data_IF_578001885704
#
_entry.id   IF_578001885704
#
_cell.length_a   1.000
_cell.length_b   1.000
_cell.length_c   1.000
_cell.angle_alpha   90.00
_cell.angle_beta   90.00
_cell.angle_gamma   90.00
#
_symmetry.space_group_name_H-M   'P 1'
#
loop_
_entity.id
_entity.type
_entity.pdbx_description
1 polymer ?
#
# COMPACT_ATOMS: atom_id res chain seq x y z
N UNK A 1 -13.79 -10.24 25.90
CA UNK A 1 -13.37 -9.11 24.54
C UNK A 1 -14.35 -8.28 25.22
N UNK A 2 -13.99 -6.63 24.40
CA UNK A 2 -14.83 -5.75 24.52
C UNK A 2 -15.53 -5.74 23.02
N UNK A 3 -16.38 -6.10 22.40
CA UNK A 3 -16.73 -6.06 21.05
C UNK A 3 -17.18 -4.35 20.47
N UNK A 4 -16.88 -3.98 19.43
CA UNK A 4 -17.42 -2.36 19.16
C UNK A 4 -18.69 -2.57 18.84
N UNK A 5 -19.35 -1.35 19.23
CA UNK A 5 -20.94 -1.43 18.39
C UNK A 5 -20.74 -1.27 16.43
N UNK A 6 -21.81 -1.35 16.06
CA UNK A 6 -21.68 -1.56 14.75
C UNK A 6 -21.40 -0.28 14.22
N UNK A 7 -21.96 0.76 14.66
CA UNK A 7 -21.98 2.71 14.60
C UNK A 7 -20.82 2.55 14.79
N UNK A 8 -20.15 2.59 15.74
CA UNK A 8 -18.40 2.70 15.91
C UNK A 8 -17.74 2.05 14.62
N UNK A 9 -17.86 0.62 14.38
CA UNK A 9 -17.12 0.42 13.28
C UNK A 9 -17.65 1.12 11.97
N UNK A 10 -18.71 1.04 11.58
CA UNK A 10 -18.97 1.85 10.31
C UNK A 10 -18.12 3.27 10.28
N UNK A 11 -18.16 4.02 11.52
CA UNK A 11 -17.34 5.50 11.20
C UNK A 11 -15.69 5.17 11.05
N UNK A 12 -15.41 4.00 11.95
CA UNK A 12 -14.10 3.57 11.64
C UNK A 12 -13.59 3.50 10.71
N UNK A 13 -14.49 2.51 9.51
CA UNK A 13 -14.42 2.25 7.98
C UNK A 13 -14.26 3.52 7.34
N UNK A 14 -15.52 4.62 7.60
CA UNK A 14 -15.34 5.57 6.88
C UNK A 14 -14.35 6.80 6.76
N UNK A 15 -13.86 6.83 8.14
CA UNK A 15 -12.60 7.59 8.55
C UNK A 15 -11.23 6.91 7.93
N UNK A 16 -11.22 5.69 8.13
CA UNK A 16 -10.47 5.14 7.31
C UNK A 16 -10.29 4.92 5.42
N UNK A 17 -11.14 4.82 5.18
CA UNK A 17 -11.37 5.18 3.77
C UNK A 17 -10.90 7.03 3.51
N UNK A 18 -11.73 7.81 3.91
CA UNK A 18 -11.41 9.64 4.24
C UNK A 18 -9.88 9.47 4.17
N UNK A 19 -9.13 8.90 5.04
CA UNK A 19 -7.92 9.55 4.97
C UNK A 19 -6.95 8.74 4.31
N UNK A 20 -7.33 7.50 3.40
CA UNK A 20 -7.16 7.04 2.02
C UNK A 20 -7.27 8.16 1.34
N UNK A 21 -8.39 8.37 1.03
CA UNK A 21 -8.98 9.24 -0.39
C UNK A 21 -8.06 10.66 0.21
N UNK A 22 -7.74 11.21 1.33
CA UNK A 22 -6.98 12.53 1.29
C UNK A 22 -5.79 12.41 0.79
N UNK A 23 -4.80 11.02 1.21
CA UNK A 23 -3.28 10.60 0.64
C UNK A 23 -3.36 10.46 -0.55
N UNK A 24 -4.26 10.25 -1.46
CA UNK A 24 -4.55 10.44 -2.93
C UNK A 24 -4.82 11.45 -3.29
N UNK A 25 -5.82 12.37 -3.06
CA UNK A 25 -5.78 13.94 -3.51
C UNK A 25 -4.57 13.85 -2.88
N UNK A 26 -3.50 14.29 -2.01
CA UNK A 26 -2.01 15.27 -1.71
C UNK A 26 -1.37 14.44 -3.10
N UNK A 27 -1.00 12.96 -3.41
CA UNK A 27 -0.27 12.55 -3.90
C UNK A 27 -0.62 12.90 -5.52
N UNK A 28 -1.86 13.08 -5.87
CA UNK A 28 -2.76 13.91 -7.27
C UNK A 28 -1.88 14.82 -7.37
N UNK A 29 -2.04 15.90 -6.56
CA UNK A 29 -1.66 17.26 -6.24
C UNK A 29 -0.40 17.47 -6.26
N UNK A 30 0.63 16.31 -5.93
CA UNK A 30 2.27 16.42 -6.25
C UNK A 30 1.96 15.56 -7.42
N UNK A 31 1.66 15.37 -8.40
CA UNK A 31 1.44 14.57 -10.04
C UNK A 31 1.45 15.41 -11.01
N UNK A 32 0.41 16.26 -10.58
CA UNK A 32 -0.22 17.62 -11.09
C UNK A 32 1.03 18.84 -11.14
N UNK A 33 1.52 18.44 -9.90
CA UNK A 33 2.80 19.58 -10.08
C UNK A 33 3.79 19.37 -10.64
N UNK A 34 4.39 17.81 -11.21
CA UNK A 34 5.39 17.31 -11.77
C UNK A 34 6.57 16.85 -11.07
N UNK A 35 6.07 17.04 -9.47
CA UNK A 35 6.82 16.34 -8.50
C UNK A 35 7.02 15.07 -8.35
N UNK A 36 6.07 14.05 -9.03
CA UNK A 36 5.94 12.89 -9.14
C UNK A 36 5.07 11.73 -10.53
N UNK A 37 5.44 11.14 -10.63
CA UNK A 37 4.83 10.22 -11.72
C UNK A 37 3.64 9.36 -11.64
N UNK A 38 2.03 9.75 -11.84
CA UNK A 38 1.04 8.87 -11.49
C UNK A 38 1.38 7.94 -11.68
N UNK A 39 2.42 7.30 -12.13
CA UNK A 39 2.41 5.65 -12.16
C UNK A 39 2.87 5.04 -10.23
N UNK A 40 4.01 6.40 -10.30
CA UNK A 40 4.94 6.30 -8.68
C UNK A 40 3.93 6.72 -7.67
N UNK A 41 2.67 7.25 -7.93
CA UNK A 41 2.03 7.85 -6.89
C UNK A 41 0.34 6.90 -6.58
N UNK A 42 0.36 6.30 -7.64
CA UNK A 42 -0.85 5.18 -7.49
C UNK A 42 -0.17 3.71 -7.31
N UNK A 43 1.01 3.64 -7.41
CA UNK A 43 1.79 2.31 -6.88
C UNK A 43 1.65 2.97 -5.37
N UNK A 44 2.00 3.93 -4.60
CA UNK A 44 2.42 4.10 -3.25
C UNK A 44 0.69 4.16 -3.16
N UNK A 45 -0.28 4.85 -3.44
CA UNK A 45 -1.45 4.57 -2.71
C UNK A 45 -2.32 3.05 -2.56
N UNK A 46 -1.94 2.32 -3.85
CA UNK A 46 -2.21 1.09 -3.42
C UNK A 46 -1.16 0.15 -2.48
N UNK A 47 -0.12 0.57 -2.02
CA UNK A 47 0.73 -0.02 -0.94
C UNK A 47 0.03 0.47 0.35
N UNK A 48 -0.72 1.59 0.72
CA UNK A 48 -1.10 2.28 1.39
C UNK A 48 -2.16 1.68 1.92
N UNK A 49 -3.13 1.46 1.07
CA UNK A 49 -4.34 0.62 1.21
C UNK A 49 -4.41 -0.94 1.61
N UNK A 50 -3.36 -1.28 1.09
CA UNK A 50 -3.25 -2.87 1.44
C UNK A 50 -2.81 -2.78 3.15
N UNK A 51 -1.89 -1.83 3.27
CA UNK A 51 -1.69 -2.05 4.57
C UNK A 51 -2.58 -1.48 5.61
N UNK A 52 -3.17 -0.70 5.02
CA UNK A 52 -4.61 -0.39 5.67
C UNK A 52 -5.67 -1.62 6.03
N UNK A 53 -6.03 -2.25 4.73
CA UNK A 53 -6.29 -3.87 4.76
C UNK A 53 -5.85 -4.43 5.43
N UNK A 54 -4.72 -4.81 5.52
CA UNK A 54 -4.64 -5.52 6.71
C UNK A 54 -4.15 -5.26 8.12
N UNK A 55 -4.13 -4.21 8.43
CA UNK A 55 -4.57 -3.40 9.75
C UNK A 55 -5.83 -3.70 10.21
N UNK A 56 -6.88 -3.63 9.31
CA UNK A 56 -8.39 -3.77 9.52
C UNK A 56 -8.44 -5.44 9.98
N UNK A 57 -7.79 -5.95 9.16
CA UNK A 57 -8.17 -7.96 9.49
C UNK A 57 -7.42 -8.16 10.78
N UNK A 58 -6.07 -7.35 11.40
CA UNK A 58 -5.61 -7.44 12.54
C UNK A 58 -6.39 -7.03 13.63
N UNK A 59 -7.31 -6.00 13.26
CA UNK A 59 -8.02 -5.50 14.06
C UNK A 59 -9.45 -6.44 14.69
N UNK A 60 -9.82 -6.77 13.77
CA UNK A 60 -10.96 -7.66 13.58
C UNK A 60 -11.01 -9.34 13.98
N UNK A 61 -9.35 -9.23 14.12
CA UNK A 61 -8.62 -10.77 15.08
C UNK A 61 -8.43 -10.36 16.40
N UNK A 62 -8.11 -8.88 16.79
CA UNK A 62 -7.92 -8.71 18.27
C UNK A 62 -9.43 -8.60 18.53
N UNK A 63 -10.43 -8.56 18.13
CA UNK A 63 -11.63 -8.10 18.74
C UNK A 63 -12.44 -8.78 18.45
N UNK A 64 -12.39 -9.97 17.82
CA UNK A 64 -12.87 -11.32 17.37
C UNK A 64 -14.35 -10.91 17.21
N UNK A 65 -14.44 -9.64 16.32
CA UNK A 65 -15.20 -9.30 15.17
C UNK A 65 -15.03 -8.78 13.92
N UNK A 66 -16.22 -9.40 13.12
CA UNK A 66 -16.47 -8.71 11.87
C UNK A 66 -16.35 -7.63 11.65
N UNK A 67 -15.44 -6.59 10.99
CA UNK A 67 -15.58 -5.36 10.64
C UNK A 67 -16.00 -5.31 9.73
N UNK A 68 -17.18 -4.37 9.57
CA UNK A 68 -18.01 -4.78 8.03
C UNK A 68 -17.26 -3.01 7.17
N UNK A 69 -17.33 -3.69 5.74
CA UNK A 69 -16.85 -2.75 5.16
C UNK A 69 -15.59 -3.17 4.26
N UNK A 70 -15.21 -2.18 3.25
CA UNK A 70 -13.66 -2.64 2.70
C UNK A 70 -12.96 -1.46 2.57
N UNK A 71 -11.59 -1.57 2.49
CA UNK A 71 -10.26 -0.50 2.03
C UNK A 71 -10.27 -0.30 0.43
N UNK A 72 -11.16 1.26 0.34
CA UNK A 72 -11.42 1.59 -0.96
C UNK A 72 -10.06 2.09 -2.12
N UNK A 73 -9.07 1.00 -1.81
CA UNK A 73 -7.68 1.27 -2.99
C UNK A 73 -7.67 1.36 -3.84
N UNK A 74 -9.20 0.97 -4.68
CA UNK A 74 -8.77 0.98 -6.61
C UNK A 74 -9.36 2.45 -6.77
N UNK A 75 -10.42 2.81 -6.05
CA UNK A 75 -10.58 4.20 -6.16
C UNK A 75 -9.70 5.41 -6.02
N UNK A 76 -9.12 5.46 -4.77
CA UNK A 76 -7.99 6.27 -3.94
C UNK A 76 -6.91 6.21 -5.33
N UNK A 77 -6.30 4.54 -5.68
CA UNK A 77 -5.93 4.61 -6.61
C UNK A 77 -6.04 5.29 -7.96
N UNK A 78 -7.27 5.25 -8.30
CA UNK A 78 -7.50 5.24 -9.83
C UNK A 78 -7.91 7.14 -10.12
N UNK A 79 -7.65 7.59 -8.57
CA UNK A 79 -7.67 9.15 -8.48
C UNK A 79 -6.32 9.72 -8.78
N UNK A 80 -5.31 8.79 -9.01
CA UNK A 80 -3.70 9.82 -9.03
C UNK A 80 -3.56 8.78 -10.36
N UNK A 81 -3.25 7.15 -10.68
CA UNK A 81 -3.27 6.92 -11.66
C UNK A 81 -4.51 6.03 -12.35
N UNK A 82 -4.89 6.72 -13.44
CA UNK A 82 -6.07 6.26 -14.07
C UNK A 82 -5.75 5.61 -15.03
N UNK A 83 -4.71 4.99 -15.55
CA UNK A 83 -4.25 3.82 -15.78
C UNK A 83 -3.67 2.79 -15.20
N UNK A 84 -3.94 2.79 -13.71
CA UNK A 84 -3.35 1.83 -12.59
C UNK A 84 -3.25 0.35 -13.13
N UNK A 85 -4.45 0.04 -13.93
CA UNK A 85 -4.28 -1.10 -14.02
C UNK A 85 -3.32 -2.18 -15.31
N UNK A 86 -3.02 -1.02 -15.82
CA UNK A 86 -2.40 -0.95 -16.85
C UNK A 86 -0.85 -1.13 -16.24
N UNK A 87 -0.80 0.26 -15.44
CA UNK A 87 0.64 0.00 -14.79
C UNK A 87 1.10 -1.02 -14.21
N UNK A 88 0.12 -1.49 -13.41
CA UNK A 88 0.21 -2.71 -12.34
C UNK A 88 0.39 -3.73 -13.52
N UNK A 89 0.31 -3.91 -13.85
CA UNK A 89 0.50 -5.14 -15.35
C UNK A 89 1.54 -4.77 -15.98
N UNK A 90 2.15 -3.73 -16.36
CA UNK A 90 3.32 -3.73 -16.47
C UNK A 90 4.37 -3.58 -15.41
N UNK A 91 3.96 -3.64 -14.49
CA UNK A 91 4.98 -3.82 -13.29
C UNK A 91 5.15 -5.35 -12.85
N UNK A 92 4.23 -5.98 -12.80
CA UNK A 92 4.17 -7.75 -12.58
C UNK A 92 4.95 -8.25 -13.96
N UNK A 93 5.06 -8.14 -14.59
CA UNK A 93 5.78 -8.41 -16.26
C UNK A 93 6.70 -7.49 -16.35
N UNK A 94 7.55 -6.94 -15.40
CA UNK A 94 8.43 -6.39 -15.84
C UNK A 94 9.51 -7.26 -15.03
N UNK A 95 10.77 -7.66 -15.63
CA UNK A 95 12.29 -8.24 -15.35
C UNK A 95 12.87 -6.86 -14.93
N UNK A 96 13.00 -7.36 -13.38
CA UNK A 96 14.21 -6.18 -13.05
C UNK A 96 15.20 -5.80 -13.62
N UNK A 97 15.89 -6.56 -14.46
CA UNK A 97 17.31 -6.44 -15.00
C UNK A 97 18.24 -6.28 -13.94
N UNK A 98 17.89 -6.42 -12.98
CA UNK A 98 19.45 -6.74 -11.78
C UNK A 98 19.78 -8.22 -11.74
N UNK A 99 21.29 -7.97 -12.46
CA UNK A 99 22.46 -8.81 -11.79
C UNK A 99 22.40 -9.01 -10.16
N UNK A 100 21.96 -10.14 -9.67
CA UNK A 100 21.91 -10.70 -8.13
C UNK A 100 23.16 -11.49 -8.29
N UNK A 101 23.95 -11.93 -9.08
CA UNK A 101 24.72 -13.00 -8.91
C UNK A 101 26.13 -11.91 -7.71
N UNK A 102 26.27 -11.23 -8.12
CA UNK A 102 27.17 -10.17 -7.12
C UNK A 102 26.85 -10.07 -6.18
N UNK A 103 28.13 -10.40 -5.10
CA UNK A 103 27.58 -9.62 -3.53
C UNK A 103 27.17 -7.95 -3.92
N UNK A 104 26.27 -7.67 -2.90
CA UNK A 104 26.13 -6.25 -2.89
C UNK A 104 27.59 -5.31 -2.67
N UNK A 105 27.43 -4.25 -3.34
CA UNK A 105 28.82 -3.59 -2.65
C UNK A 105 29.18 -3.23 -1.51
N UNK A 106 29.84 -3.52 -0.48
CA UNK A 106 30.07 -3.28 0.69
C UNK A 106 29.79 -4.62 1.69
N UNK A 107 29.25 -5.93 1.27
CA UNK A 107 29.21 -6.93 1.79
C UNK A 107 30.46 -7.53 2.06
N UNK A 108 30.67 -7.35 3.37
CA UNK A 108 32.11 -8.52 3.83
C UNK A 108 31.93 -9.80 3.48
N UNK A 109 33.06 -10.45 2.89
CA UNK A 109 33.04 -11.73 3.01
C UNK A 109 33.31 -12.21 3.74
N UNK A 110 32.07 -13.34 3.68
CA UNK A 110 31.92 -14.77 5.12
C UNK A 110 32.96 -14.63 5.50
N UNK A 111 32.90 -14.72 6.86
CA UNK A 111 34.40 -15.09 7.90
C UNK A 111 34.86 -16.41 7.20
N UNK A 112 36.46 -15.83 6.50
CA UNK A 112 37.17 -17.12 6.82
C UNK A 112 37.27 -17.85 7.65
N UNK A 113 36.71 -18.46 8.90
CA UNK A 113 36.85 -18.82 10.18
C UNK A 113 36.93 -20.48 10.09
N UNK A 114 37.81 -20.81 9.00
CA UNK A 114 38.40 -21.53 9.81
C UNK A 114 39.89 -21.87 9.31
N UNK A 115 40.86 -21.74 10.82
CA UNK A 115 41.96 -22.81 11.33
C UNK A 115 42.34 -22.12 12.49
#
# INVERSE_FOLDING_TARGET
>A
MRQLDDQLLRAFMERLNAKLMDEARTRANECERGLEKPELGGLIIQKVGQGMAAAVEILSDILDQRIPGQVEQDAATALVDPAWRENMRLRWNAVAGLDLSQPRAGAAPPDSDAH
#
